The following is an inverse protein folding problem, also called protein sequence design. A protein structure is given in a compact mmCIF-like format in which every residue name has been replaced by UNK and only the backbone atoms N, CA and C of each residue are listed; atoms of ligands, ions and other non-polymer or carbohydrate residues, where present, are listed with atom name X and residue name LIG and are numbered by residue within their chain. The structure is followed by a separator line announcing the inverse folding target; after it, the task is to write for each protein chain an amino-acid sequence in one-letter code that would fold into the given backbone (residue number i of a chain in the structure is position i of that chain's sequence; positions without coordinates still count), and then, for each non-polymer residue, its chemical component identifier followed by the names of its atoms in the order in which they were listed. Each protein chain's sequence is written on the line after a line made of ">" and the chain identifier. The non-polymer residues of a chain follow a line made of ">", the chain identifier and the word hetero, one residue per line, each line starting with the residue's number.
data_IF_649862340303
#
_entry.id   IF_649862340303
#
_cell.length_a   1.000
_cell.length_b   1.000
_cell.length_c   1.000
_cell.angle_alpha   90.00
_cell.angle_beta   90.00
_cell.angle_gamma   90.00
#
_symmetry.space_group_name_H-M   'P 1'
#
loop_
_entity.id
_entity.type
_entity.pdbx_description
1 polymer ?
#
# COMPACT_ATOMS: atom_id res chain seq x y z
N UNK A 1 23.16 -27.32 20.60
CA UNK A 1 21.66 -27.80 21.86
C UNK A 1 20.86 -28.00 21.38
N UNK A 2 19.56 -28.79 20.94
CA UNK A 2 18.35 -28.16 20.78
C UNK A 2 17.82 -27.82 22.15
N UNK A 3 17.10 -26.36 21.80
CA UNK A 3 16.40 -26.52 23.02
C UNK A 3 14.94 -27.40 23.03
N UNK A 4 14.47 -28.45 23.64
CA UNK A 4 13.30 -28.73 23.96
C UNK A 4 11.68 -27.91 23.48
N UNK A 5 11.52 -28.17 22.21
CA UNK A 5 10.10 -27.52 22.31
C UNK A 5 9.35 -28.27 23.45
N UNK A 6 8.36 -27.70 24.12
CA UNK A 6 7.68 -28.49 25.02
C UNK A 6 6.16 -29.22 24.17
N UNK A 7 6.27 -30.95 24.34
CA UNK A 7 5.25 -31.43 23.38
C UNK A 7 3.64 -30.68 23.80
N UNK A 8 3.30 -30.07 22.66
CA UNK A 8 2.07 -29.69 22.29
C UNK A 8 0.99 -30.39 22.42
N UNK A 9 0.46 -31.18 23.64
CA UNK A 9 -0.57 -31.93 24.02
C UNK A 9 -1.71 -31.08 23.48
N UNK A 10 -2.29 -30.84 22.22
CA UNK A 10 -3.17 -30.24 21.66
C UNK A 10 -4.65 -30.45 21.86
N UNK A 11 -4.87 -32.08 22.13
CA UNK A 11 -5.88 -32.80 22.20
C UNK A 11 -7.19 -32.74 22.87
N UNK A 12 -6.98 -31.61 23.86
CA UNK A 12 -7.92 -31.63 24.94
C UNK A 12 -8.14 -29.66 25.34
N UNK A 13 -7.57 -28.82 24.42
CA UNK A 13 -7.84 -27.57 24.94
C UNK A 13 -9.16 -27.13 24.36
N UNK A 14 -10.14 -26.56 25.19
CA UNK A 14 -11.50 -25.68 24.62
C UNK A 14 -10.57 -24.27 23.65
N UNK A 15 -11.42 -24.27 22.80
CA UNK A 15 -11.06 -22.87 22.12
C UNK A 15 -10.71 -21.81 23.14
N UNK A 16 -10.11 -20.56 23.37
CA UNK A 16 -10.02 -19.10 23.88
C UNK A 16 -11.84 -19.02 23.86
N UNK A 17 -12.60 -18.64 25.19
CA UNK A 17 -13.55 -17.84 25.16
C UNK A 17 -13.63 -17.27 26.29
N UNK A 18 -14.87 -17.16 26.28
CA UNK A 18 -15.46 -15.99 27.91
C UNK A 18 -16.86 -15.80 27.36
N UNK A 19 -17.55 -16.48 28.02
CA UNK A 19 -18.57 -16.89 27.93
C UNK A 19 -19.79 -15.71 28.67
N UNK A 20 -19.26 -15.58 29.99
CA UNK A 20 -19.99 -14.34 30.68
C UNK A 20 -19.78 -13.45 30.28
N UNK A 21 -18.72 -12.76 29.22
CA UNK A 21 -18.59 -11.48 28.56
C UNK A 21 -19.33 -11.55 27.58
N UNK A 22 -19.30 -12.64 26.78
CA UNK A 22 -20.48 -12.62 25.48
C UNK A 22 -21.78 -12.39 25.80
N UNK A 23 -22.24 -12.79 27.68
CA UNK A 23 -23.30 -13.01 27.51
C UNK A 23 -23.48 -11.38 28.17
N UNK A 24 -22.40 -10.60 28.88
CA UNK A 24 -22.68 -9.57 29.29
C UNK A 24 -22.89 -8.14 27.69
N UNK A 25 -22.03 -8.38 26.96
CA UNK A 25 -22.44 -7.57 25.95
C UNK A 25 -24.15 -7.91 25.35
N UNK A 26 -24.16 -8.76 25.19
CA UNK A 26 -25.65 -9.32 24.37
C UNK A 26 -26.67 -8.37 25.71
N UNK A 27 -26.39 -8.93 27.08
CA UNK A 27 -27.22 -8.24 27.78
C UNK A 27 -27.44 -6.75 28.04
N UNK A 28 -26.19 -5.97 27.45
CA UNK A 28 -25.94 -5.11 27.63
C UNK A 28 -26.36 -4.59 26.64
N UNK A 29 -26.83 -4.71 25.37
CA UNK A 29 -27.59 -4.49 24.06
C UNK A 29 -28.98 -4.51 24.08
N UNK A 30 -29.69 -5.43 24.79
CA UNK A 30 -31.07 -5.54 25.11
C UNK A 30 -31.22 -4.23 26.21
N UNK A 31 -30.53 -3.81 27.19
CA UNK A 31 -30.71 -2.77 28.14
C UNK A 31 -30.55 -1.58 27.44
N UNK A 32 -29.68 -1.15 26.47
CA UNK A 32 -29.92 0.12 26.26
C UNK A 32 -29.14 -0.15 24.57
N UNK A 33 -29.76 1.12 23.82
CA UNK A 33 -30.09 1.35 22.22
C UNK A 33 -28.22 1.98 22.55
N UNK A 34 -27.69 2.27 22.77
CA UNK A 34 -26.25 2.91 22.25
C UNK A 34 -25.62 1.77 22.87
N UNK A 35 -25.65 1.21 23.39
CA UNK A 35 -24.55 -0.02 23.57
C UNK A 35 -24.76 -0.81 22.67
N UNK A 36 -25.83 -0.98 22.56
CA UNK A 36 -25.77 -1.66 20.75
C UNK A 36 -24.86 -0.84 19.65
N UNK A 37 -24.77 0.33 19.33
CA UNK A 37 -24.02 1.11 18.69
C UNK A 37 -22.52 1.07 19.21
N UNK A 38 -22.30 0.95 20.58
CA UNK A 38 -20.94 0.60 20.82
C UNK A 38 -20.53 -0.57 20.59
N UNK A 39 -21.53 -1.73 20.52
CA UNK A 39 -20.98 -3.30 20.57
C UNK A 39 -20.85 -3.44 18.65
N UNK A 40 -21.67 -3.12 17.97
CA UNK A 40 -21.44 -2.95 16.69
C UNK A 40 -20.26 -2.00 16.35
N UNK A 41 -19.77 -1.22 16.79
CA UNK A 41 -18.34 -0.94 16.87
C UNK A 41 -17.06 -1.47 16.57
N UNK A 42 -17.14 -1.99 18.12
CA UNK A 42 -15.82 -2.96 18.85
C UNK A 42 -15.69 -4.32 18.17
N UNK A 43 -16.93 -5.34 18.01
CA UNK A 43 -17.00 -6.82 17.75
C UNK A 43 -17.81 -7.05 17.07
N UNK A 44 -17.92 -8.78 15.67
CA UNK A 44 -18.04 -8.46 14.81
C UNK A 44 -19.00 -9.89 15.13
N UNK A 45 -20.22 -10.54 14.19
CA UNK A 45 -20.58 -11.86 14.59
C UNK A 45 -19.65 -12.95 15.31
N UNK A 46 -19.00 -12.91 14.14
CA UNK A 46 -17.55 -13.91 14.09
C UNK A 46 -16.58 -13.84 15.40
N UNK A 47 -16.82 -13.04 15.88
CA UNK A 47 -16.21 -12.72 17.47
C UNK A 47 -16.93 -13.55 18.84
N UNK A 48 -18.25 -13.79 18.24
CA UNK A 48 -18.52 -14.88 19.65
C UNK A 48 -18.16 -16.27 19.34
N UNK A 49 -17.71 -16.74 20.76
CA UNK A 49 -17.56 -18.18 20.56
C UNK A 49 -18.80 -19.56 20.52
N UNK A 50 -20.14 -18.93 21.02
CA UNK A 50 -20.94 -19.45 20.86
C UNK A 50 -21.96 -19.43 19.60
N UNK A 51 -22.61 -20.41 19.41
CA UNK A 51 -23.49 -20.04 18.09
C UNK A 51 -24.61 -19.31 18.30
N UNK A 52 -25.38 -19.38 19.30
CA UNK A 52 -26.32 -19.11 20.13
C UNK A 52 -25.79 -17.75 19.97
N UNK A 53 -25.36 -17.06 20.78
CA UNK A 53 -24.83 -15.73 20.72
C UNK A 53 -24.53 -14.76 19.37
N UNK A 54 -24.05 -15.86 18.78
CA UNK A 54 -23.62 -15.02 16.88
C UNK A 54 -25.31 -14.51 16.32
N UNK A 55 -26.15 -15.48 16.46
CA UNK A 55 -27.56 -15.50 15.94
C UNK A 55 -28.39 -14.66 16.93
N UNK A 56 -28.12 -14.33 18.07
CA UNK A 56 -28.74 -13.18 18.49
C UNK A 56 -27.83 -11.69 18.51
N UNK A 57 -26.81 -11.32 18.61
CA UNK A 57 -25.95 -10.89 18.44
C UNK A 57 -26.53 -9.97 16.40
N UNK A 58 -26.58 -11.00 15.42
CA UNK A 58 -26.75 -10.60 14.42
C UNK A 58 -28.38 -10.27 14.42
N UNK A 59 -29.19 -10.74 15.12
CA UNK A 59 -30.79 -10.10 15.46
C UNK A 59 -30.56 -8.65 15.69
N UNK A 60 -30.01 -8.72 17.02
CA UNK A 60 -29.98 -6.89 17.48
C UNK A 60 -29.26 -6.31 16.27
N UNK A 61 -28.08 -6.51 15.57
CA UNK A 61 -27.77 -5.87 14.52
C UNK A 61 -28.95 -5.38 13.62
N UNK A 62 -29.74 -6.15 13.02
CA UNK A 62 -30.77 -6.33 12.41
C UNK A 62 -31.88 -5.00 12.77
N UNK A 63 -32.20 -5.58 13.77
CA UNK A 63 -33.26 -4.58 14.08
C UNK A 63 -33.12 -2.95 14.11
N UNK A 64 -31.81 -3.09 14.99
CA UNK A 64 -31.00 -1.78 15.08
C UNK A 64 -30.92 -0.75 13.65
N UNK A 65 -30.18 -1.47 12.56
CA UNK A 65 -30.37 -1.17 11.03
C UNK A 65 -31.53 -0.65 11.03
N UNK A 66 -32.92 -1.69 10.50
CA UNK A 66 -34.45 -1.21 10.37
C UNK A 66 -34.55 -0.33 11.06
N UNK A 67 -33.80 0.42 12.38
CA UNK A 67 -34.31 1.52 13.11
C UNK A 67 -35.84 1.00 14.38
N UNK A 68 -35.47 -0.37 14.44
CA UNK A 68 -36.69 -0.82 15.53
C UNK A 68 -35.95 -0.96 16.65
N UNK A 69 -36.98 -0.44 17.87
CA UNK A 69 -36.31 -0.43 19.02
C UNK A 69 -35.66 -2.16 19.49
N UNK A 70 -35.26 -2.12 20.49
CA UNK A 70 -34.07 -2.99 20.51
C UNK A 70 -34.62 -3.59 22.16
N UNK A 71 -35.68 -4.56 22.09
CA UNK A 71 -36.32 -5.14 23.73
C UNK A 71 -36.35 -6.52 23.09
N UNK A 72 -36.84 -7.32 24.35
CA UNK A 72 -36.89 -8.65 24.71
C UNK A 72 -38.16 -9.09 23.82
N UNK A 73 -39.35 -7.93 23.16
CA UNK A 73 -40.42 -8.47 22.53
C UNK A 73 -39.68 -8.66 20.85
N UNK A 74 -38.98 -7.44 20.43
CA UNK A 74 -39.07 -7.38 19.01
C UNK A 74 -37.43 -8.35 18.73
N UNK A 75 -36.50 -8.64 19.79
CA UNK A 75 -35.68 -9.78 19.34
C UNK A 75 -36.18 -11.21 19.41
N UNK A 76 -37.70 -11.50 19.78
CA UNK A 76 -37.72 -12.60 20.20
C UNK A 76 -38.72 -12.79 18.72
N UNK A 77 -39.21 -11.66 17.86
CA UNK A 77 -40.25 -11.68 17.31
C UNK A 77 -39.21 -12.08 15.96
N UNK A 78 -38.46 -11.15 16.30
CA UNK A 78 -37.20 -11.38 14.93
C UNK A 78 -36.38 -13.06 14.96
N UNK A 79 -36.03 -13.71 15.99
CA UNK A 79 -35.83 -15.00 15.93
C UNK A 79 -36.65 -15.77 15.32
N UNK A 80 -37.85 -15.20 15.93
CA UNK A 80 -39.04 -16.17 15.47
C UNK A 80 -39.20 -16.69 14.07
N UNK A 81 -39.01 -15.31 13.40
CA UNK A 81 -39.52 -15.10 11.95
C UNK A 81 -38.60 -16.40 11.47
N UNK A 82 -36.97 -16.00 11.69
CA UNK A 82 -36.08 -16.70 11.08
C UNK A 82 -35.87 -18.22 11.25
N UNK A 83 -36.95 -18.71 12.59
CA UNK A 83 -36.93 -20.13 13.01
C UNK A 83 -35.79 -20.08 13.97
N UNK A 84 -35.13 -19.26 14.45
CA UNK A 84 -33.84 -19.59 15.14
C UNK A 84 -34.00 -19.66 17.00
N UNK A 85 -35.05 -19.15 17.35
CA UNK A 85 -35.83 -18.24 18.81
C UNK A 85 -35.40 -20.03 19.66
N UNK A 86 -35.77 -21.36 19.26
CA UNK A 86 -35.02 -22.38 20.12
C UNK A 86 -33.70 -22.63 19.70
N UNK A 87 -33.61 -22.81 18.76
CA UNK A 87 -31.70 -22.94 18.52
C UNK A 87 -30.99 -21.59 19.29
N UNK A 88 -31.12 -20.58 20.00
CA UNK A 88 -30.76 -19.87 21.22
C UNK A 88 -31.32 -20.01 22.57
N UNK A 89 -31.79 -20.77 22.54
CA UNK A 89 -32.30 -21.35 24.06
C UNK A 89 -33.73 -20.62 24.70
N UNK A 90 -34.72 -20.02 23.31
CA UNK A 90 -35.49 -19.51 23.42
C UNK A 90 -36.03 -18.29 24.47
N UNK A 91 -37.38 -17.88 24.75
CA UNK A 91 -37.55 -16.54 25.51
C UNK A 91 -36.84 -16.35 26.90
N UNK A 92 -37.14 -17.24 27.36
CA UNK A 92 -35.92 -17.76 28.73
C UNK A 92 -34.79 -17.56 28.56
N UNK A 93 -33.94 -17.64 27.74
CA UNK A 93 -32.68 -17.48 27.48
C UNK A 93 -32.19 -15.97 27.29
N UNK A 94 -33.28 -15.22 26.47
CA UNK A 94 -33.04 -13.70 26.47
C UNK A 94 -33.06 -12.93 27.62
N UNK A 95 -34.55 -12.99 28.39
CA UNK A 95 -34.70 -13.09 29.78
C UNK A 95 -33.71 -13.15 30.57
N UNK A 96 -32.99 -14.09 30.91
CA UNK A 96 -31.39 -14.29 31.33
C UNK A 96 -30.43 -13.46 31.04
N UNK A 97 -30.33 -12.87 30.00
CA UNK A 97 -29.22 -12.16 29.49
C UNK A 97 -29.36 -10.88 29.72
N UNK A 98 -30.76 -10.54 29.95
CA UNK A 98 -30.95 -8.52 30.93
C UNK A 98 -30.27 -9.00 31.72
N UNK A 99 -30.55 -10.18 32.72
CA UNK A 99 -30.35 -10.27 34.25
C UNK A 99 -29.01 -10.17 34.70
N UNK A 100 -27.86 -10.54 33.43
CA UNK A 100 -26.61 -11.00 33.67
C UNK A 100 -26.11 -9.81 34.01
N UNK A 101 -26.38 -8.54 33.63
CA UNK A 101 -25.82 -7.34 33.81
C UNK A 101 -26.46 -5.91 34.53
N UNK A 102 -25.89 -5.03 35.60
CA UNK A 102 -26.81 -4.06 36.23
C UNK A 102 -27.16 -2.95 35.40
N UNK A 103 -25.99 -2.66 34.04
CA UNK A 103 -25.77 -1.68 33.79
C UNK A 103 -25.12 -1.85 32.27
N UNK A 104 -25.64 -1.16 31.17
CA UNK A 104 -24.94 -1.36 29.81
C UNK A 104 -23.79 -0.29 29.80
N UNK A 105 -23.17 0.27 30.82
CA UNK A 105 -21.78 1.16 31.06
C UNK A 105 -20.85 1.25 30.28
N UNK A 106 -20.57 -0.23 31.24
CA UNK A 106 -19.25 -1.42 30.27
C UNK A 106 -19.04 -2.04 29.31
N UNK A 107 -20.20 -2.32 28.47
CA UNK A 107 -20.12 -3.11 26.99
C UNK A 107 -18.86 -2.45 26.33
N UNK A 108 -18.10 -1.60 26.18
CA UNK A 108 -16.99 -1.44 25.85
C UNK A 108 -16.07 -2.59 26.17
N UNK A 109 -16.15 -2.59 27.56
CA UNK A 109 -14.63 -3.59 28.21
C UNK A 109 -15.31 -4.92 27.89
N UNK A 110 -16.13 -5.40 28.45
CA UNK A 110 -16.72 -6.57 27.97
C UNK A 110 -16.38 -7.18 26.06
N UNK A 111 -17.00 -6.16 25.05
CA UNK A 111 -16.36 -6.30 23.77
C UNK A 111 -14.96 -6.74 23.78
N UNK A 112 -13.84 -5.82 24.05
CA UNK A 112 -12.61 -5.88 24.59
C UNK A 112 -12.48 -7.16 25.04
N UNK A 113 -13.21 -7.65 25.78
CA UNK A 113 -12.68 -9.32 26.33
C UNK A 113 -12.86 -10.00 25.17
N UNK A 114 -14.06 -10.44 24.52
CA UNK A 114 -15.01 -11.06 23.75
C UNK A 114 -13.66 -10.62 22.25
N UNK A 115 -13.35 -9.58 21.95
CA UNK A 115 -12.69 -9.61 21.11
C UNK A 115 -11.07 -10.04 21.08
N UNK A 116 -10.58 -10.36 22.07
CA UNK A 116 -9.28 -10.45 22.52
C UNK A 116 -9.60 -11.93 22.50
N UNK A 117 -10.39 -13.06 23.11
CA UNK A 117 -10.91 -13.88 22.78
C UNK A 117 -10.63 -14.24 21.25
N UNK A 118 -11.24 -13.97 20.56
CA UNK A 118 -11.64 -14.17 19.26
C UNK A 118 -10.49 -14.12 18.37
N UNK A 119 -9.63 -12.92 18.68
CA UNK A 119 -8.22 -13.14 17.86
C UNK A 119 -7.32 -14.38 18.10
N UNK A 120 -7.37 -14.52 19.53
CA UNK A 120 -6.85 -15.94 19.81
C UNK A 120 -7.30 -17.37 19.05
N UNK A 121 -8.34 -17.28 18.64
CA UNK A 121 -8.78 -18.43 18.04
C UNK A 121 -8.86 -18.10 16.50
N UNK A 122 -8.66 -16.80 15.87
CA UNK A 122 -8.14 -16.61 14.94
C UNK A 122 -6.80 -16.82 14.41
N UNK A 123 -6.27 -16.71 15.32
CA UNK A 123 -4.88 -17.08 15.48
C UNK A 123 -4.69 -18.95 15.64
N UNK A 124 -5.07 -19.56 16.29
CA UNK A 124 -4.77 -20.91 16.38
C UNK A 124 -5.81 -21.40 15.05
N UNK A 125 -6.85 -21.10 14.55
CA UNK A 125 -7.35 -21.80 12.95
C UNK A 125 -6.17 -21.16 11.86
N UNK A 126 -5.69 -20.08 11.71
CA UNK A 126 -4.33 -19.74 10.96
C UNK A 126 -3.49 -20.65 11.07
N UNK A 127 -2.64 -21.27 12.19
CA UNK A 127 -1.63 -21.58 12.65
C UNK A 127 -2.12 -23.21 12.20
N UNK A 128 -3.13 -23.92 12.53
CA UNK A 128 -3.83 -24.85 12.50
C UNK A 128 -3.94 -25.06 10.61
N UNK A 129 -4.61 -24.45 10.07
CA UNK A 129 -4.56 -24.39 8.35
C UNK A 129 -2.82 -24.56 8.04
N UNK A 130 -1.97 -23.45 8.29
CA UNK A 130 -0.67 -23.51 8.17
C UNK A 130 0.04 -24.81 8.61
N UNK A 131 -0.19 -25.79 9.35
CA UNK A 131 0.35 -26.58 9.85
C UNK A 131 0.04 -27.81 8.96
N UNK A 132 -1.59 -27.11 8.63
CA UNK A 132 -1.68 -28.95 7.82
C UNK A 132 -1.60 -28.74 6.56
N UNK A 133 -1.68 -27.30 5.81
CA UNK A 133 -0.68 -27.30 4.45
C UNK A 133 0.42 -27.63 4.41
N UNK A 134 1.26 -27.32 5.49
CA UNK A 134 2.73 -27.94 5.71
C UNK A 134 2.90 -29.75 5.63
N UNK A 135 1.87 -30.40 6.52
CA UNK A 135 1.70 -31.56 5.83
C UNK A 135 1.17 -32.46 4.47
N UNK A 136 0.54 -31.64 4.21
CA UNK A 136 0.15 -31.73 2.58
C UNK A 136 1.23 -31.94 1.39
N UNK A 137 2.17 -31.00 1.87
CA UNK A 137 3.04 -30.72 0.56
C UNK A 137 3.03 -30.30 -0.78
N UNK A 138 1.05 -29.98 -0.74
CA UNK A 138 0.99 -30.09 -1.87
C UNK A 138 1.06 -28.31 -2.63
N UNK A 139 2.00 -27.47 -1.72
CA UNK A 139 2.64 -26.64 -2.66
C UNK A 139 3.93 -25.82 -2.25
N UNK A 140 4.50 -25.41 -3.19
CA UNK A 140 5.95 -24.82 -3.25
C UNK A 140 6.17 -24.39 -2.02
N UNK A 141 7.30 -24.76 -1.22
CA UNK A 141 7.13 -23.64 0.32
C UNK A 141 7.43 -22.11 0.23
N UNK A 142 7.68 -21.79 -0.73
CA UNK A 142 7.34 -19.73 -1.17
C UNK A 142 6.53 -19.51 -0.83
N UNK A 143 5.05 -20.34 -1.68
CA UNK A 143 4.20 -19.82 -1.76
C UNK A 143 3.30 -19.86 -0.28
N UNK A 144 3.60 -21.22 0.51
CA UNK A 144 3.27 -21.57 1.42
C UNK A 144 3.59 -20.63 2.74
N UNK A 145 4.76 -20.05 2.93
CA UNK A 145 5.27 -18.58 3.43
C UNK A 145 4.58 -17.61 3.13
N UNK A 146 4.27 -17.10 1.64
CA UNK A 146 3.51 -16.25 1.62
C UNK A 146 2.13 -15.80 1.79
N UNK A 147 1.53 -17.22 1.88
CA UNK A 147 0.41 -17.66 2.56
C UNK A 147 -0.18 -17.02 3.76
N UNK A 148 1.22 -18.00 4.57
CA UNK A 148 0.92 -17.96 6.01
C UNK A 148 0.92 -16.09 6.35
N UNK A 149 1.65 -15.71 5.77
CA UNK A 149 2.39 -14.19 5.85
C UNK A 149 1.20 -13.32 6.20
N UNK A 150 0.75 -13.91 4.81
CA UNK A 150 -0.74 -12.97 4.58
C UNK A 150 -1.76 -13.13 5.63
N UNK A 151 -2.11 -14.15 6.16
CA UNK A 151 -3.00 -14.61 7.22
C UNK A 151 -3.02 -14.38 8.28
N UNK A 152 -1.64 -14.37 8.94
CA UNK A 152 -1.60 -13.35 10.13
C UNK A 152 -1.37 -12.32 9.92
N UNK A 153 -0.86 -11.55 9.04
CA UNK A 153 -1.30 -10.39 8.36
C UNK A 153 -2.75 -10.04 8.72
N UNK A 154 -3.91 -10.45 7.68
CA UNK A 154 -5.14 -9.97 8.22
C UNK A 154 -5.42 -10.52 9.16
N UNK A 155 -5.57 -11.26 10.66
CA UNK A 155 -5.56 -10.91 11.63
C UNK A 155 -4.96 -9.58 12.71
N UNK A 156 -3.62 -9.32 11.95
CA UNK A 156 -3.21 -8.26 12.95
C UNK A 156 -3.88 -6.67 12.28
N UNK A 157 -4.42 -6.99 11.43
CA UNK A 157 -4.59 -5.90 10.04
C UNK A 157 -6.39 -5.32 10.87
N UNK A 158 -7.24 -6.10 11.51
CA UNK A 158 -8.33 -5.99 11.85
C UNK A 158 -8.55 -5.30 13.08
N UNK A 159 -7.38 -4.98 13.83
CA UNK A 159 -7.16 -4.66 15.23
C UNK A 159 -7.12 -2.58 14.37
N UNK A 160 -6.38 -2.85 13.28
CA UNK A 160 -6.27 -0.91 12.67
C UNK A 160 -7.61 -0.70 12.01
N UNK A 161 -9.21 -0.98 11.95
CA UNK A 161 -10.01 -0.53 12.10
C UNK A 161 -10.03 1.23 12.90
N UNK A 162 -9.70 2.39 12.20
CA UNK A 162 -9.42 3.79 12.65
C UNK A 162 -10.83 3.78 12.78
N UNK A 163 -11.24 4.30 13.99
CA UNK A 163 -12.21 4.91 14.14
C UNK A 163 -12.06 6.21 14.21
N UNK A 164 -13.37 6.97 13.55
CA UNK A 164 -13.49 8.13 13.10
C UNK A 164 -12.62 8.82 14.08
N UNK A 165 -11.67 9.72 14.22
CA UNK A 165 -11.05 10.55 15.39
C UNK A 165 -11.77 12.09 15.75
N UNK A 166 -12.06 12.56 16.43
CA UNK A 166 -12.89 14.03 16.50
C UNK A 166 -11.77 15.18 16.10
N UNK A 167 -12.39 15.77 15.07
CA UNK A 167 -11.86 17.04 14.58
C UNK A 167 -11.33 17.85 15.57
N UNK A 168 -11.97 18.03 16.65
CA UNK A 168 -11.11 18.36 17.46
C UNK A 168 -9.61 17.88 18.00
N UNK A 169 -9.12 16.86 18.37
CA UNK A 169 -8.06 16.12 18.10
C UNK A 169 -6.63 16.42 16.86
N UNK A 170 -7.72 16.50 16.04
CA UNK A 170 -6.98 16.40 14.69
C UNK A 170 -6.49 17.65 14.62
N UNK A 171 -7.39 18.73 15.20
CA UNK A 171 -7.05 20.51 14.86
C UNK A 171 -5.42 20.47 15.36
N UNK A 172 -5.52 20.06 16.68
CA UNK A 172 -4.03 20.13 17.53
C UNK A 172 -2.91 19.52 16.67
N UNK A 173 -2.83 18.53 16.22
CA UNK A 173 -1.48 17.86 15.58
C UNK A 173 -1.11 18.64 14.23
N UNK A 174 -2.30 19.30 13.93
CA UNK A 174 -2.09 20.09 12.01
C UNK A 174 -1.77 21.34 12.61
N UNK A 175 -2.35 21.87 14.07
CA UNK A 175 -1.27 23.33 14.17
C UNK A 175 0.10 22.99 14.28
N UNK A 176 0.29 22.23 15.00
CA UNK A 176 1.76 21.60 15.57
C UNK A 176 2.63 21.42 14.15
N UNK A 177 1.62 20.45 13.25
CA UNK A 177 2.66 20.49 12.40
C UNK A 177 2.79 21.25 11.52
N UNK A 178 1.76 22.35 10.92
CA UNK A 178 2.05 23.92 10.53
C UNK A 178 2.65 24.64 11.04
N UNK A 179 2.75 24.61 12.16
CA UNK A 179 4.12 25.02 12.84
C UNK A 179 5.10 25.22 12.76
N UNK A 180 5.24 23.71 12.76
CA UNK A 180 6.80 22.65 12.27
C UNK A 180 7.22 23.20 10.78
N UNK A 181 6.16 23.42 9.92
CA UNK A 181 6.57 23.42 8.49
C UNK A 181 6.72 25.00 8.56
N UNK A 182 6.61 26.10 9.60
CA UNK A 182 6.13 27.53 9.06
C UNK A 182 8.03 27.87 9.65
N UNK A 183 8.08 27.15 10.87
CA UNK A 183 9.46 27.17 11.37
C UNK A 183 10.71 27.04 10.26
N UNK A 184 10.73 25.73 9.34
CA UNK A 184 11.16 25.38 8.50
C UNK A 184 11.01 26.08 7.09
N UNK A 185 11.17 27.10 7.13
CA UNK A 185 11.09 28.20 6.02
C UNK A 185 11.93 27.64 4.54
N UNK A 186 11.38 27.19 3.31
CA UNK A 186 12.29 26.87 2.33
C UNK A 186 12.73 25.50 2.26
N UNK A 187 12.36 24.38 3.24
CA UNK A 187 12.45 23.57 3.22
C UNK A 187 11.22 22.24 2.59
N UNK A 188 11.64 21.56 2.03
CA UNK A 188 10.50 20.65 1.19
C UNK A 188 10.13 19.64 2.50
N UNK A 189 8.72 19.68 2.31
CA UNK A 189 7.47 18.91 3.17
C UNK A 189 8.09 17.43 2.79
N UNK A 190 8.00 16.99 1.45
CA UNK A 190 8.25 15.93 0.86
C UNK A 190 9.89 15.10 0.48
N UNK A 191 9.67 13.92 -0.19
CA UNK A 191 11.23 13.99 0.12
C UNK A 191 11.20 14.29 -1.56
N UNK A 192 12.80 14.64 -0.95
CA UNK A 192 13.59 15.71 -2.72
C UNK A 192 13.44 14.70 -4.20
N UNK A 193 13.29 15.21 -5.22
CA UNK A 193 13.32 13.96 -6.30
C UNK A 193 15.15 14.67 -6.60
N UNK A 194 15.63 15.65 -6.43
CA UNK A 194 16.78 15.96 -6.93
C UNK A 194 16.56 17.11 -8.12
N UNK A 195 15.39 17.34 -8.72
CA UNK A 195 14.88 18.54 -9.58
C UNK A 195 14.68 19.29 -9.50
N UNK A 196 14.72 20.60 -8.96
CA UNK A 196 15.00 21.29 -8.49
C UNK A 196 13.51 22.37 -8.45
N UNK A 197 13.36 22.37 -9.93
CA UNK A 197 11.80 22.89 -10.30
C UNK A 197 10.98 22.45 -10.19
N UNK A 198 11.21 20.69 -10.22
CA UNK A 198 10.14 19.92 -9.99
C UNK A 198 9.79 19.83 -8.35
N UNK A 199 10.85 19.88 -7.70
CA UNK A 199 10.27 20.02 -6.03
C UNK A 199 9.77 21.02 -5.19
N UNK A 200 9.90 22.02 -6.50
CA UNK A 200 9.42 23.88 -5.98
C UNK A 200 8.06 23.27 -6.22
N UNK A 201 7.74 22.66 -7.06
CA UNK A 201 6.31 22.37 -8.05
C UNK A 201 5.33 21.29 -6.91
N UNK A 202 6.05 20.44 -6.75
CA UNK A 202 5.47 19.56 -5.82
C UNK A 202 5.98 19.53 -4.23
N UNK A 203 6.52 20.31 -3.80
CA UNK A 203 6.83 20.37 -2.86
C UNK A 203 7.96 19.17 -2.18
N UNK A 204 8.53 18.27 -3.12
CA UNK A 204 8.64 16.89 -2.99
C UNK A 204 8.03 15.58 -3.30
N UNK A 205 8.38 14.60 -3.18
CA UNK A 205 7.36 13.14 -3.36
C UNK A 205 6.69 13.07 -1.77
N UNK A 206 5.43 13.68 -1.57
CA UNK A 206 4.77 13.44 -0.15
C UNK A 206 4.04 12.11 0.06
N UNK A 207 4.69 11.86 1.83
CA UNK A 207 4.59 10.39 2.18
C UNK A 207 2.90 10.07 1.81
N UNK A 208 2.73 8.88 1.51
CA UNK A 208 1.35 8.42 1.40
C UNK A 208 0.94 8.58 -0.17
N UNK A 209 1.65 9.24 -1.03
CA UNK A 209 1.13 9.80 -2.37
C UNK A 209 1.72 8.59 -3.13
N UNK A 210 0.77 8.43 -4.11
CA UNK A 210 1.07 6.95 -4.84
C UNK A 210 1.57 8.15 -6.65
N UNK A 211 2.81 8.71 -7.17
CA UNK A 211 2.74 9.47 -8.01
C UNK A 211 3.31 8.18 -9.43
N UNK A 212 2.37 8.80 -10.45
CA UNK A 212 2.20 7.98 -11.71
C UNK A 212 3.87 8.82 -12.88
N UNK A 213 4.64 7.66 -13.02
CA UNK A 213 5.82 8.43 -14.31
C UNK A 213 5.18 7.73 -15.67
N UNK A 214 4.61 8.58 -16.43
CA UNK A 214 4.08 7.94 -17.49
C UNK A 214 4.06 8.43 -18.39
N UNK A 215 4.76 7.56 -19.54
CA UNK A 215 5.18 8.25 -21.07
C UNK A 215 4.95 7.41 -22.41
N UNK A 216 4.99 7.63 -23.46
CA UNK A 216 5.75 6.54 -24.71
C UNK A 216 7.29 5.84 -24.34
N UNK A 217 7.27 4.86 -24.82
CA UNK A 217 8.67 3.68 -25.46
C UNK A 217 9.87 4.96 -25.61
N UNK A 218 10.86 5.14 -25.31
CA UNK A 218 12.28 5.79 -25.34
C UNK A 218 12.50 7.06 -24.74
N UNK A 219 10.77 7.62 -24.10
CA UNK A 219 10.88 9.08 -23.35
C UNK A 219 11.55 8.87 -22.16
N UNK A 220 12.25 8.19 -21.65
CA UNK A 220 13.38 8.45 -20.67
C UNK A 220 13.13 7.54 -19.05
N UNK A 221 11.31 6.87 -19.34
CA UNK A 221 10.77 6.64 -18.02
C UNK A 221 11.58 6.23 -17.01
N UNK A 222 12.19 5.25 -17.01
CA UNK A 222 13.14 4.45 -16.06
C UNK A 222 14.38 5.15 -15.51
N UNK A 223 14.82 5.68 -16.59
CA UNK A 223 16.14 6.83 -16.66
C UNK A 223 16.19 7.61 -15.75
N UNK A 224 13.94 8.27 -15.39
CA UNK A 224 14.25 9.23 -14.63
C UNK A 224 13.62 8.68 -13.52
N UNK A 225 13.34 7.87 -13.20
CA UNK A 225 12.94 6.69 -11.69
C UNK A 225 13.89 6.43 -11.34
N UNK A 226 14.96 6.15 -11.93
CA UNK A 226 16.44 5.77 -11.60
C UNK A 226 17.14 7.13 -11.09
N UNK A 227 17.21 8.09 -11.84
CA UNK A 227 17.75 9.64 -11.55
C UNK A 227 17.05 9.77 -10.47
N UNK A 228 15.25 9.81 -10.08
CA UNK A 228 14.62 10.18 -8.71
C UNK A 228 15.60 9.13 -7.27
N UNK A 229 15.79 8.08 -7.75
CA UNK A 229 16.55 6.80 -6.94
C UNK A 229 17.43 7.26 -6.38
N UNK A 230 18.68 7.63 -7.73
CA UNK A 230 19.81 8.10 -7.29
C UNK A 230 20.51 9.46 -6.48
N UNK A 231 19.33 10.54 -6.95
CA UNK A 231 19.04 11.68 -5.71
C UNK A 231 18.99 11.41 -4.76
N UNK A 232 17.92 10.95 -4.30
CA UNK A 232 17.15 10.53 -2.82
C UNK A 232 17.96 10.09 -2.19
N UNK A 233 18.67 8.83 -2.77
CA UNK A 233 19.75 7.75 -1.93
C UNK A 233 20.81 8.57 -1.33
N UNK A 234 21.23 9.27 -2.57
CA UNK A 234 22.80 10.35 -2.12
C UNK A 234 22.23 11.27 -1.67
N UNK A 235 21.95 12.34 -2.16
CA UNK A 235 21.50 13.29 -1.22
C UNK A 235 20.77 13.91 -0.25
N UNK A 236 19.25 12.87 -0.17
CA UNK A 236 19.08 12.84 1.04
C UNK A 236 19.22 11.43 1.94
N UNK A 237 20.07 11.05 1.87
CA UNK A 237 20.40 9.67 2.48
C UNK A 237 19.18 9.02 2.97
N UNK A 238 17.82 8.98 2.21
CA UNK A 238 17.09 8.46 2.55
C UNK A 238 16.60 6.75 1.62
N UNK A 239 16.40 5.58 2.41
CA UNK A 239 16.20 4.03 1.45
C UNK A 239 15.42 4.15 0.09
N UNK A 240 15.52 3.54 -0.78
CA UNK A 240 14.49 3.23 -1.63
C UNK A 240 14.94 1.81 -2.30
N UNK A 241 13.60 1.69 -2.17
CA UNK A 241 13.26 0.14 -2.76
C UNK A 241 12.96 0.38 -4.35
N UNK A 242 13.83 -0.23 -5.43
CA UNK A 242 13.46 -0.63 -6.53
C UNK A 242 13.13 -1.87 -7.01
N UNK A 243 11.54 -1.62 -7.65
CA UNK A 243 11.42 -3.00 -7.95
C UNK A 243 11.06 -2.82 -9.53
N UNK A 244 12.14 -3.78 -9.87
CA UNK A 244 12.03 -3.78 -11.51
C UNK A 244 11.65 -4.98 -12.06
N UNK A 245 10.45 -5.07 -13.06
CA UNK A 245 9.46 -5.88 -13.94
C UNK A 245 10.32 -6.61 -15.14
N UNK A 246 11.16 -5.20 -15.87
CA UNK A 246 11.40 -4.89 -17.26
C UNK A 246 12.96 -5.89 -17.29
N UNK A 247 13.89 -4.91 -16.31
CA UNK A 247 15.00 -5.06 -16.13
C UNK A 247 15.85 -5.89 -15.49
N UNK A 248 16.99 -6.21 -14.91
CA UNK A 248 17.49 -7.27 -14.69
C UNK A 248 18.28 -6.11 -13.44
N UNK A 249 18.86 -6.50 -11.86
CA UNK A 249 19.15 -5.67 -11.26
C UNK A 249 20.44 -5.32 -11.46
N UNK A 250 21.45 -6.07 -12.71
CA UNK A 250 22.42 -5.60 -13.05
C UNK A 250 21.99 -5.09 -14.44
N UNK A 251 21.62 -4.63 -14.59
CA UNK A 251 21.54 -3.92 -16.20
C UNK A 251 20.95 -2.49 -15.75
N UNK A 252 20.01 -2.64 -14.15
CA UNK A 252 19.90 -1.32 -13.70
C UNK A 252 20.95 -0.84 -13.30
N UNK A 253 21.63 -1.79 -12.16
CA UNK A 253 23.29 -0.97 -11.51
C UNK A 253 24.49 -0.50 -12.24
N UNK A 254 24.20 -1.06 -13.96
CA UNK A 254 25.13 -0.79 -15.43
C UNK A 254 24.44 0.45 -15.28
N UNK A 255 23.31 0.55 -15.97
CA UNK A 255 22.61 2.11 -15.74
C UNK A 255 22.99 3.09 -14.95
N UNK A 256 22.43 2.90 -13.97
CA UNK A 256 22.95 4.20 -12.87
C UNK A 256 24.77 4.09 -12.80
N UNK A 257 25.33 3.29 -13.13
CA UNK A 257 26.83 3.70 -13.17
C UNK A 257 27.27 4.90 -14.42
N UNK A 258 26.73 3.84 -15.34
CA UNK A 258 26.97 5.06 -16.54
C UNK A 258 26.16 6.27 -16.65
N UNK A 259 24.71 6.16 -15.60
CA UNK A 259 24.55 8.00 -15.50
C UNK A 259 25.43 8.37 -14.44
N UNK A 260 25.08 8.19 -13.01
CA UNK A 260 26.27 8.70 -12.02
C UNK A 260 27.82 9.16 -12.56
N UNK A 261 28.34 7.89 -13.19
CA UNK A 261 29.67 8.05 -13.79
C UNK A 261 29.93 9.10 -15.34
N UNK A 262 28.57 9.81 -15.83
CA UNK A 262 29.09 10.65 -16.89
C UNK A 262 29.68 9.60 -18.59
N UNK A 263 29.33 8.09 -18.36
CA UNK A 263 30.17 7.56 -19.56
C UNK A 263 28.92 7.25 -20.17
N UNK A 264 29.46 7.58 -21.49
CA UNK A 264 28.33 6.58 -22.36
C UNK A 264 28.12 4.91 -22.36
N UNK A 265 26.75 4.96 -21.95
CA UNK A 265 26.07 3.41 -22.00
C UNK A 265 26.27 2.58 -23.27
N UNK A 266 26.55 2.94 -24.58
CA UNK A 266 26.54 2.42 -25.78
C UNK A 266 28.15 1.45 -25.54
N UNK A 267 29.15 2.73 -25.07
CA UNK A 267 30.41 2.24 -24.81
C UNK A 267 30.76 1.05 -24.08
N UNK A 268 30.01 1.65 -22.43
CA UNK A 268 30.04 0.15 -21.90
C UNK A 268 29.50 -1.04 -22.03
N UNK A 269 28.53 -0.66 -22.83
CA UNK A 269 27.37 -2.01 -23.25
C UNK A 269 28.76 -3.23 -24.27
N UNK A 270 29.41 -2.53 -25.33
CA UNK A 270 30.10 -2.82 -26.09
C UNK A 270 31.33 -3.08 -25.79
N UNK A 271 32.02 -2.91 -24.81
CA UNK A 271 33.33 -3.37 -24.23
C UNK A 271 34.07 -2.30 -24.64
N UNK A 272 34.07 -0.80 -25.16
CA UNK A 272 34.62 0.24 -26.05
C UNK A 272 35.26 1.17 -25.22
N UNK A 273 35.32 0.89 -23.33
CA UNK A 273 35.28 1.70 -22.68
C UNK A 273 36.87 2.32 -23.21
N UNK A 274 37.07 3.64 -22.66
CA UNK A 274 38.04 4.14 -23.12
C UNK A 274 39.32 4.00 -21.68
N UNK A 275 40.47 4.32 -21.52
CA UNK A 275 41.44 4.55 -20.25
C UNK A 275 41.01 5.45 -18.99
N UNK A 276 39.96 6.57 -19.67
CA UNK A 276 39.92 7.22 -19.08
C UNK A 276 38.58 7.66 -18.10
N UNK A 277 37.53 6.40 -18.26
CA UNK A 277 36.61 6.26 -17.56
C UNK A 277 36.64 5.31 -17.00
N UNK A 278 37.38 4.51 -16.94
CA UNK A 278 37.99 3.10 -15.55
C UNK A 278 37.72 4.23 -14.18
N UNK A 279 38.59 5.14 -14.37
CA UNK A 279 38.23 5.96 -12.62
C UNK A 279 36.88 6.36 -12.79
N UNK A 280 36.37 7.01 -13.54
CA UNK A 280 35.22 7.69 -13.37
C UNK A 280 33.95 6.15 -13.03
N UNK A 281 34.32 5.37 -13.42
CA UNK A 281 33.46 3.99 -12.99
C UNK A 281 33.25 3.87 -12.06
N UNK A 282 34.67 3.39 -11.27
CA UNK A 282 35.52 3.12 -10.08
C UNK A 282 34.79 4.52 -8.86
N UNK A 283 34.88 5.57 -9.41
CA UNK A 283 34.38 6.58 -8.38
C UNK A 283 32.91 6.92 -8.50
N UNK A 284 32.21 6.79 -9.52
CA UNK A 284 30.98 6.15 -9.19
C UNK A 284 30.06 4.85 -8.74
N UNK A 285 30.92 3.68 -8.89
CA UNK A 285 30.64 2.37 -8.33
C UNK A 285 31.06 3.18 -5.95
N UNK A 286 32.11 3.40 -6.19
CA UNK A 286 32.41 4.05 -5.12
C UNK A 286 31.52 4.76 -4.13
N UNK A 287 30.63 5.65 -4.70
CA UNK A 287 29.36 6.24 -4.29
C UNK A 287 28.37 5.68 -4.07
N UNK A 288 28.13 4.80 -5.18
CA UNK A 288 26.87 4.42 -5.46
C UNK A 288 26.88 2.66 -4.41
N UNK A 289 27.96 2.53 -4.17
CA UNK A 289 28.07 1.18 -2.75
C UNK A 289 27.61 1.52 -1.84
N UNK A 290 27.64 2.91 -1.34
CA UNK A 290 27.21 3.51 0.19
C UNK A 290 25.79 4.38 0.17
N UNK A 291 25.29 3.81 -0.94
CA UNK A 291 23.50 4.72 -1.51
C UNK A 291 22.76 3.19 -0.62
N UNK A 292 21.95 4.01 0.23
CA UNK A 292 20.67 2.76 0.26
C UNK A 292 19.66 2.88 -0.47
N UNK A 293 20.30 1.94 -1.68
CA UNK A 293 19.23 1.58 -2.93
C UNK A 293 19.36 -0.09 -2.41
N UNK A 294 17.93 -0.55 -2.36
CA UNK A 294 17.40 -1.97 -2.56
C UNK A 294 16.62 -2.26 -3.63
N UNK A 295 17.45 -3.61 -4.61
CA UNK A 295 16.54 -3.68 -6.09
C UNK A 295 16.03 -5.17 -5.98
N UNK A 296 15.31 -5.55 -6.43
CA UNK A 296 14.03 -6.39 -6.66
C UNK A 296 13.97 -6.50 -8.36
N UNK A 297 14.22 -7.63 -8.90
CA UNK A 297 13.87 -7.96 -10.09
C UNK A 297 13.18 -9.21 -10.30
N UNK A 298 12.37 -9.47 -9.54
CA UNK A 298 11.78 -10.26 -9.49
C UNK A 298 10.84 -10.38 -10.45
N UNK A 299 10.59 -11.35 -11.82
CA UNK A 299 9.40 -11.01 -12.82
C UNK A 299 7.88 -11.34 -12.70
N UNK A 300 6.93 -10.85 -13.03
CA UNK A 300 5.46 -11.32 -12.86
C UNK A 300 4.82 -11.24 -11.32
N UNK A 301 5.67 -10.35 -10.56
CA UNK A 301 5.60 -10.19 -9.15
C UNK A 301 3.91 -9.68 -9.01
N UNK A 302 3.11 -10.29 -8.00
CA UNK A 302 1.75 -9.90 -7.60
C UNK A 302 1.92 -8.54 -6.89
N UNK A 303 0.96 -7.57 -6.89
CA UNK A 303 0.10 -6.39 -5.79
C UNK A 303 0.93 -6.91 -4.07
N UNK A 304 0.05 -8.57 -4.05
CA UNK A 304 0.77 -9.16 -2.37
C UNK A 304 1.90 -9.29 -2.15
N UNK A 305 2.81 -9.96 -3.46
CA UNK A 305 4.02 -9.94 -2.60
C UNK A 305 4.96 -8.69 -2.75
N UNK A 306 4.52 -7.89 -3.98
CA UNK A 306 5.23 -6.46 -3.44
C UNK A 306 5.03 -5.53 -2.27
N UNK A 307 3.93 -5.64 -1.36
CA UNK A 307 3.43 -5.47 -0.33
C UNK A 307 4.26 -6.10 0.58
N UNK A 308 4.39 -7.23 0.43
CA UNK A 308 5.16 -8.04 1.96
C UNK A 308 6.37 -7.57 1.61
N UNK A 309 7.47 -7.86 0.26
CA UNK A 309 8.52 -7.36 0.38
C UNK A 309 8.79 -5.88 0.82
N UNK A 310 7.98 -5.37 0.45
CA UNK A 310 8.21 -3.18 0.85
C UNK A 310 7.85 -3.18 2.41
N UNK A 311 7.07 -3.99 3.12
CA UNK A 311 6.93 -4.10 4.73
C UNK A 311 8.52 -4.76 4.76
N UNK A 312 8.67 -5.71 4.17
CA UNK A 312 10.10 -6.08 5.15
C UNK A 312 11.14 -5.27 4.87
N UNK A 313 11.52 -4.26 4.06
CA UNK A 313 12.27 -3.35 3.42
C UNK A 313 12.49 -2.29 4.52
N UNK A 314 11.05 -2.05 4.49
CA UNK A 314 10.31 -0.79 5.47
C UNK A 314 10.82 -1.06 6.76
N UNK A 315 10.77 -2.53 7.42
CA UNK A 315 10.67 -2.70 8.38
C UNK A 315 12.39 -2.90 9.01
N UNK A 316 13.01 -3.59 8.05
CA UNK A 316 14.27 -3.63 8.18
C UNK A 316 15.45 -2.62 7.67
N UNK A 317 15.16 -1.72 7.07
CA UNK A 317 16.04 -0.61 6.11
C UNK A 317 15.18 0.88 6.45
N UNK A 318 13.97 1.29 7.31
CA UNK A 318 13.45 2.35 6.92
C UNK A 318 13.48 3.10 5.71
N UNK A 319 12.94 2.28 4.38
CA UNK A 319 13.28 2.96 3.51
C UNK A 319 11.93 3.88 3.46
N UNK A 320 12.25 5.04 2.42
CA UNK A 320 11.39 6.34 2.66
C UNK A 320 10.43 6.66 1.09
N UNK A 321 11.26 5.82 0.29
CA UNK A 321 11.53 5.75 -1.35
C UNK A 321 10.92 4.06 -1.84
N UNK A 322 9.61 3.84 -2.33
CA UNK A 322 9.33 2.73 -3.26
C UNK A 322 8.94 3.38 -4.53
N UNK A 323 9.89 2.89 -5.52
CA UNK A 323 9.77 2.57 -7.34
C UNK A 323 9.40 1.26 -7.97
N UNK A 324 8.60 1.52 -8.79
CA UNK A 324 8.16 0.50 -9.70
C UNK A 324 8.00 0.45 -11.05
N UNK A 325 9.09 -0.41 -11.72
CA UNK A 325 9.62 -0.10 -13.06
C UNK A 325 9.15 -1.40 -14.08
N UNK A 326 7.81 -1.43 -14.93
CA UNK A 326 6.30 -0.39 -14.73
C UNK A 326 5.35 -1.34 -14.34
N UNK A 327 4.35 -0.73 -13.61
CA UNK A 327 2.98 -1.32 -13.52
C UNK A 327 2.45 -2.39 -13.68
N UNK A 328 2.50 -2.30 -15.46
CA UNK A 328 1.82 -3.17 -16.41
C UNK A 328 2.25 -4.41 -16.70
N UNK A 329 3.59 -4.90 -15.72
CA UNK A 329 4.00 -5.95 -15.78
C UNK A 329 3.65 -7.00 -14.73
N UNK A 330 3.10 -6.22 -13.88
CA UNK A 330 2.23 -6.97 -12.80
C UNK A 330 1.43 -8.06 -13.05
N UNK A 331 1.43 -9.00 -12.34
CA UNK A 331 0.33 -10.00 -12.78
C UNK A 331 -0.50 -10.37 -11.35
N UNK A 332 -1.51 -10.69 -11.57
CA UNK A 332 -2.77 -11.04 -10.42
C UNK A 332 -2.63 -12.43 -10.53
N UNK A 333 -2.46 -13.36 -9.68
CA UNK A 333 -1.99 -14.82 -9.71
C UNK A 333 -3.51 -15.59 -10.41
N UNK A 334 -4.59 -14.71 -10.15
CA UNK A 334 -6.02 -15.58 -11.06
C UNK A 334 -6.97 -14.88 -11.96
N UNK A 335 -6.43 -14.03 -12.68
CA UNK A 335 -6.97 -13.32 -13.55
C UNK A 335 -6.84 -14.15 -14.81
N UNK A 336 -7.95 -14.68 -15.85
CA UNK A 336 -7.88 -15.17 -16.65
C UNK A 336 -7.77 -13.70 -17.69
N UNK A 337 -7.04 -14.11 -18.99
CA UNK A 337 -6.50 -12.58 -19.97
C UNK A 337 -7.84 -11.83 -20.38
N UNK A 338 -9.23 -12.04 -20.33
CA UNK A 338 -9.60 -11.18 -20.53
C UNK A 338 -10.24 -9.66 -20.12
N UNK A 339 -9.58 -9.67 -18.72
CA UNK A 339 -10.07 -8.20 -18.15
C UNK A 339 -8.53 -7.39 -17.64
N UNK A 340 -7.73 -7.17 -18.48
CA UNK A 340 -6.59 -6.10 -18.50
C UNK A 340 -7.13 -4.74 -17.89
N UNK A 341 -8.01 -4.21 -17.97
CA UNK A 341 -8.53 -3.05 -17.00
C UNK A 341 -9.26 -3.24 -15.69
N UNK A 342 -9.44 -4.11 -15.59
CA UNK A 342 -10.08 -5.02 -13.84
C UNK A 342 -8.28 -5.02 -13.22
N UNK A 343 -7.76 -5.54 -13.55
CA UNK A 343 -6.69 -5.77 -13.25
C UNK A 343 -5.76 -4.62 -13.16
N UNK A 344 -5.96 -3.46 -13.67
CA UNK A 344 -4.38 -2.66 -13.61
C UNK A 344 -5.23 -1.77 -12.55
N UNK A 345 -7.07 -1.80 -12.39
CA UNK A 345 -7.60 -1.26 -11.41
C UNK A 345 -6.90 -1.90 -10.21
N UNK A 346 -6.91 -2.91 -9.78
CA UNK A 346 -7.04 -3.65 -8.56
C UNK A 346 -5.36 -3.47 -8.46
N UNK A 347 -4.36 -3.24 -9.23
CA UNK A 347 -2.93 -2.99 -8.96
C UNK A 347 -2.86 -1.54 -8.33
N UNK A 348 -3.38 -0.46 -9.04
CA UNK A 348 -3.48 0.63 -9.32
C UNK A 348 -4.31 0.94 -7.12
N UNK A 349 -5.21 1.03 -6.91
CA UNK A 349 -5.92 0.49 -5.69
C UNK A 349 -4.71 -0.04 -4.84
N UNK A 350 -4.18 -1.11 -4.95
CA UNK A 350 -2.97 -1.65 -4.39
C UNK A 350 -2.00 -1.41 -3.73
N UNK A 351 -1.13 -0.07 -4.76
CA UNK A 351 -0.27 0.87 -4.41
C UNK A 351 -0.84 1.87 -3.61
N UNK A 352 -1.46 2.50 -4.15
CA UNK A 352 -2.45 3.69 -3.08
C UNK A 352 -2.62 3.19 -1.43
N UNK A 353 -3.40 2.02 -1.81
CA UNK A 353 -3.31 1.38 -0.26
C UNK A 353 -2.07 1.10 0.35
N UNK A 354 -1.10 0.60 -0.49
CA UNK A 354 0.44 0.62 0.19
C UNK A 354 1.06 1.77 0.83
N UNK A 355 1.02 2.73 -0.02
CA UNK A 355 1.79 4.14 0.20
C UNK A 355 0.72 4.64 1.23
N UNK A 356 -0.06 4.48 1.52
CA UNK A 356 -0.73 5.08 2.91
C UNK A 356 -0.72 4.10 4.34
N UNK A 357 -0.43 2.75 3.46
CA UNK A 357 -0.28 1.90 4.67
C UNK A 357 1.17 1.34 5.39
N UNK A 358 2.55 2.50 4.46
CA UNK A 358 3.84 2.39 4.78
C UNK A 358 4.09 3.99 5.41
N UNK A 359 3.18 5.02 5.04
CA UNK A 359 3.11 6.58 5.47
C UNK A 359 4.49 7.01 4.16
N UNK A 360 4.62 6.75 3.02
CA UNK A 360 5.65 7.01 2.52
C UNK A 360 5.86 6.92 0.40
N UNK A 361 6.18 7.63 0.18
CA UNK A 361 5.66 7.75 -1.31
C UNK A 361 5.72 6.25 -2.20
N UNK A 362 5.13 6.44 -3.36
CA UNK A 362 4.85 5.04 -4.32
C UNK A 362 5.60 5.75 -5.54
N UNK A 363 6.51 5.53 -5.98
CA UNK A 363 6.39 5.72 -7.61
C UNK A 363 6.17 5.09 -8.54
N UNK A 364 5.51 5.08 -9.37
CA UNK A 364 5.48 3.65 -10.36
C UNK A 364 5.32 3.98 -11.74
N UNK A 365 5.99 3.80 -12.64
CA UNK A 365 6.35 4.31 -13.82
C UNK A 365 5.14 3.06 -14.38
N UNK A 366 4.56 3.89 -15.63
CA UNK A 366 3.38 3.14 -16.51
C UNK A 366 3.40 3.71 -17.85
N UNK A 367 3.44 2.63 -19.53
CA UNK A 367 3.33 3.16 -20.46
C UNK A 367 1.97 4.41 -20.40
N UNK A 368 2.56 4.92 -21.30
CA UNK A 368 0.35 5.34 -22.33
C UNK A 368 0.16 4.43 -23.61
N UNK A 369 -0.78 5.29 -23.93
CA UNK A 369 -1.47 4.39 -25.35
C UNK A 369 -0.66 5.06 -26.16
N UNK A 370 -0.84 4.29 -27.37
CA UNK A 370 -0.44 4.77 -29.05
C UNK A 370 -1.03 5.98 -29.03
N UNK A 371 -2.03 6.80 -28.30
CA UNK A 371 -2.83 7.84 -28.96
C UNK A 371 -2.18 8.68 -29.25
N UNK A 372 -0.99 9.28 -28.06
CA UNK A 372 -0.23 10.59 -28.82
C UNK A 372 0.38 10.40 -30.06
N UNK A 373 0.94 10.08 -30.50
CA UNK A 373 1.31 9.16 -31.67
C UNK A 373 0.80 9.40 -33.17
N UNK A 374 -0.96 9.83 -32.94
CA UNK A 374 -1.81 9.97 -34.08
C UNK A 374 -2.02 11.33 -33.99
N UNK A 375 -1.23 12.18 -32.99
CA UNK A 375 -1.58 13.65 -32.94
C UNK A 375 -0.81 14.75 -33.44
N UNK A 376 -1.08 15.80 -34.16
CA UNK A 376 0.18 16.58 -34.66
C UNK A 376 1.45 17.14 -33.59
N UNK A 377 0.98 17.47 -32.41
CA UNK A 377 1.92 17.77 -31.36
C UNK A 377 2.61 16.73 -30.71
N UNK A 378 2.05 15.72 -30.90
CA UNK A 378 2.50 13.92 -30.08
C UNK A 378 2.33 14.18 -28.58
N UNK A 379 2.08 15.61 -28.29
CA UNK A 379 2.14 15.55 -27.05
C UNK A 379 1.18 14.78 -26.06
N UNK A 380 1.49 14.34 -24.50
CA UNK A 380 0.51 13.37 -24.00
C UNK A 380 -0.79 14.24 -23.53
N UNK A 381 -1.75 13.31 -22.88
CA UNK A 381 -2.58 14.29 -22.32
C UNK A 381 -3.42 12.82 -21.20
N UNK A 382 -3.57 13.25 -20.07
CA UNK A 382 -4.86 12.56 -19.02
C UNK A 382 -5.35 11.30 -19.51
N UNK A 383 -6.01 11.49 -20.47
CA UNK A 383 -6.77 10.99 -21.59
C UNK A 383 -5.94 9.61 -21.91
N UNK A 384 -4.64 9.54 -22.52
CA UNK A 384 -3.85 8.73 -22.98
C UNK A 384 -3.46 7.59 -21.86
N UNK A 385 -3.54 7.48 -20.73
CA UNK A 385 -4.02 6.77 -19.57
C UNK A 385 -5.02 5.65 -20.06
N UNK A 386 -5.71 5.83 -20.46
CA UNK A 386 -6.96 5.28 -20.58
C UNK A 386 -7.35 3.89 -20.74
N UNK A 387 -6.34 2.64 -21.20
CA UNK A 387 -6.37 1.85 -20.78
C UNK A 387 -7.02 1.63 -19.03
N UNK A 388 -6.67 2.09 -18.72
CA UNK A 388 -5.97 2.40 -17.19
C UNK A 388 -6.87 3.80 -16.65
N UNK A 389 -7.96 4.03 -16.41
CA UNK A 389 -9.08 5.01 -15.84
C UNK A 389 -8.87 4.84 -14.43
N UNK A 390 -8.84 3.82 -14.03
CA UNK A 390 -8.29 3.89 -12.64
C UNK A 390 -7.28 4.37 -11.58
N UNK A 391 -5.90 4.20 -12.61
CA UNK A 391 -4.35 5.19 -12.15
C UNK A 391 -4.33 6.81 -12.52
N UNK A 392 -5.87 6.93 -13.22
CA UNK A 392 -6.03 8.26 -13.12
C UNK A 392 -6.77 8.81 -11.84
N UNK A 393 -7.44 7.77 -11.33
CA UNK A 393 -8.64 8.05 -9.93
C UNK A 393 -7.13 7.95 -9.00
N UNK A 394 -7.07 6.94 -8.73
CA UNK A 394 -6.34 6.46 -7.45
C UNK A 394 -4.75 7.70 -7.12
N UNK A 395 -3.73 8.09 -8.31
CA UNK A 395 -2.69 8.52 -8.63
C UNK A 395 -2.93 10.07 -7.86
N UNK A 396 -2.37 10.49 -6.92
CA UNK A 396 -2.44 11.92 -6.32
C UNK A 396 -1.65 12.79 -7.52
N UNK A 397 -0.40 12.26 -8.07
CA UNK A 397 0.75 12.85 -8.61
C UNK A 397 0.38 11.98 -9.92
N UNK A 398 0.05 12.62 -11.33
CA UNK A 398 0.50 12.37 -12.91
C UNK A 398 1.31 13.11 -13.29
N UNK A 399 2.92 12.39 -13.41
CA UNK A 399 4.15 13.25 -14.65
C UNK A 399 3.75 12.45 -15.97
N UNK A 400 4.36 13.25 -16.50
CA UNK A 400 4.01 12.60 -17.98
C UNK A 400 5.39 13.15 -18.86
N UNK A 401 6.44 11.87 -19.35
CA UNK A 401 7.64 12.71 -19.84
C UNK A 401 7.05 12.94 -21.09
N UNK A 402 7.66 13.82 -22.04
CA UNK A 402 7.80 14.39 -23.20
C UNK A 402 8.76 14.84 -24.01
N UNK A 403 9.27 14.09 -25.14
CA UNK A 403 10.79 14.71 -25.20
C UNK A 403 10.48 15.12 -26.80
N UNK A 404 9.98 16.69 -27.51
CA UNK A 404 9.75 16.83 -28.64
C UNK A 404 10.78 16.09 -30.01
N UNK A 405 12.32 16.54 -29.36
CA UNK A 405 13.59 16.21 -29.79
C UNK A 405 13.22 14.66 -30.44
N UNK A 406 12.40 13.61 -29.83
CA UNK A 406 12.42 12.25 -30.24
C UNK A 406 11.83 11.91 -31.53
N UNK A 407 10.76 13.07 -31.65
CA UNK A 407 9.89 13.20 -32.86
C UNK A 407 10.07 14.41 -34.24
N UNK A 408 10.41 15.58 -33.48
CA UNK A 408 10.70 16.76 -34.44
C UNK A 408 11.93 17.45 -33.52
N UNK A 409 13.33 16.86 -34.42
CA UNK A 409 14.69 17.74 -33.82
C UNK A 409 14.64 18.94 -34.58
N UNK A 410 15.06 19.66 -33.58
CA UNK A 410 15.28 21.25 -33.99
C UNK A 410 16.75 21.29 -33.22
N UNK A 411 17.37 22.71 -33.44
CA UNK A 411 18.32 22.94 -32.57
C UNK A 411 18.16 23.63 -31.29
N UNK A 412 16.86 24.05 -30.97
CA UNK A 412 16.27 25.18 -30.14
C UNK A 412 15.90 23.91 -28.78
N UNK A 413 15.31 22.69 -29.36
CA UNK A 413 14.48 21.33 -28.42
C UNK A 413 15.78 20.39 -28.41
N UNK A 414 16.71 20.21 -28.79
CA UNK A 414 17.54 19.15 -28.66
C UNK A 414 18.24 18.72 -27.57
N UNK A 415 17.71 17.23 -26.67
CA UNK A 415 18.04 17.42 -25.54
C UNK A 415 17.35 17.81 -24.22
N UNK A 416 16.09 18.48 -24.59
CA UNK A 416 15.12 19.43 -24.09
C UNK A 416 14.29 18.25 -23.37
N UNK A 417 13.64 18.02 -22.38
CA UNK A 417 12.84 17.39 -21.83
C UNK A 417 11.48 17.80 -21.09
N UNK A 418 10.68 17.74 -21.35
CA UNK A 418 9.10 17.91 -20.60
C UNK A 418 8.64 17.66 -19.36
N UNK A 419 8.71 17.45 -18.14
CA UNK A 419 8.00 16.60 -17.23
C UNK A 419 6.62 17.31 -17.01
N UNK A 420 5.55 17.01 -17.49
CA UNK A 420 4.70 17.64 -17.33
C UNK A 420 3.79 17.24 -16.28
N UNK A 421 3.34 17.71 -15.55
CA UNK A 421 2.47 17.88 -14.24
C UNK A 421 0.96 17.45 -14.48
N UNK A 422 0.59 16.79 -14.81
CA UNK A 422 -0.97 16.82 -15.59
C UNK A 422 -2.03 16.23 -14.86
N UNK A 423 -1.82 15.92 -13.27
CA UNK A 423 -2.45 16.10 -12.22
C UNK A 423 -1.53 16.09 -11.18
N UNK A 424 -2.11 16.46 -10.04
CA UNK A 424 -2.14 17.23 -8.67
C UNK A 424 -2.84 17.36 -7.74
N UNK A 425 -3.12 16.64 -6.29
CA UNK A 425 -4.33 16.69 -6.09
C UNK A 425 -4.00 18.10 -5.16
N UNK A 426 -3.03 17.80 -4.31
CA UNK A 426 -2.42 19.05 -3.19
C UNK A 426 -1.84 20.29 -4.27
N UNK A 427 -1.89 20.51 -5.13
CA UNK A 427 -1.08 21.53 -5.89
C UNK A 427 -1.45 21.61 -7.42
N UNK A 428 -0.63 22.88 -8.20
CA UNK A 428 -1.02 23.19 -9.27
C UNK A 428 -0.48 22.27 -10.01
N UNK A 429 -1.44 22.22 -11.84
CA UNK A 429 -0.60 21.82 -13.15
C UNK A 429 0.24 22.44 -13.53
N UNK A 430 1.29 21.64 -13.99
CA UNK A 430 2.69 22.76 -14.77
C UNK A 430 3.59 21.86 -15.53
N UNK A 431 4.63 22.65 -15.88
CA UNK A 431 5.06 21.65 -16.86
C UNK A 431 6.96 22.23 -16.40
N UNK A 432 7.78 21.28 -15.88
CA UNK A 432 9.04 21.53 -16.01
C UNK A 432 9.83 21.13 -17.04
N UNK A 433 10.62 21.95 -16.95
CA UNK A 433 12.02 21.67 -18.47
C UNK A 433 13.14 20.92 -17.90
N UNK A 434 13.52 19.62 -18.18
CA UNK A 434 14.85 18.83 -17.64
C UNK A 434 15.73 19.12 -19.20
N UNK A 435 17.50 19.42 -18.80
CA UNK A 435 17.99 18.46 -19.84
C UNK A 435 17.95 16.87 -20.06
N UNK A 436 17.71 16.42 -20.69
CA UNK A 436 17.61 14.61 -21.11
C UNK A 436 19.75 14.44 -21.74
N UNK A 437 20.20 13.63 -21.25
CA UNK A 437 21.69 13.74 -22.15
C UNK A 437 21.54 12.25 -22.40
N UNK A 438 21.15 12.02 -23.74
CA UNK A 438 21.23 10.41 -23.95
C UNK A 438 21.99 9.77 -24.54
N UNK A 439 23.54 10.13 -23.68
CA UNK A 439 24.35 9.07 -23.55
C UNK A 439 24.70 8.86 -22.63
N UNK A 440 24.01 9.17 -21.93
CA UNK A 440 24.39 8.70 -20.55
C UNK A 440 23.35 8.41 -19.96
N UNK A 441 22.00 8.57 -20.84
CA UNK A 441 20.41 8.32 -20.36
C UNK A 441 20.35 9.07 -18.92
N UNK A 442 20.34 10.03 -18.62
CA UNK A 442 20.42 10.36 -17.41
C UNK A 442 19.40 12.07 -17.88
N UNK A 443 18.77 12.51 -16.67
CA UNK A 443 18.04 13.80 -16.49
C UNK A 443 18.76 14.37 -16.03
N UNK A 444 18.75 15.79 -16.06
CA UNK A 444 19.38 17.25 -14.65
C UNK A 444 18.50 18.41 -15.14
N UNK A 445 18.69 19.34 -13.86
CA UNK A 445 17.89 20.50 -13.96
C UNK A 445 18.93 21.46 -15.07
N UNK A 446 17.95 22.26 -15.25
CA UNK A 446 18.31 23.11 -16.57
C UNK A 446 19.08 24.34 -15.68
N UNK A 447 19.89 24.61 -15.94
CA UNK A 447 20.59 26.27 -15.40
C UNK A 447 19.64 26.97 -15.84
N UNK A 448 19.45 28.06 -14.53
CA UNK A 448 18.39 29.14 -15.06
C UNK A 448 19.61 29.87 -15.06
N UNK A 449 19.80 31.11 -16.18
CA UNK A 449 20.45 31.73 -16.99
C UNK A 449 19.75 33.55 -16.17
#
# INVERSE_FOLDING_TARGET
>A
MPTDLPELNTLERLPPQNLDAEQAVLGSMLLEEDAVAQAADLVEESSFYKDAHRKIFASLLTLYRDDVAVDLVTITNELKKHNQLENVGGASYLATLTSVVPTAANVAHYCKIVKQKATLRNLIRATTHIASACYEESHEPDLLLDKAEAMIFDIASTKLKRDAVPMKDIIRSSIEMIDALYQRKGMLTGVATGFVDLDQQLAGLQPADLVIVAGRPSMGKSSFALGVAENVSLLNKVGVAVFSLEMSKESIVQRMLCSHGRIDAHSVRTGMLSASDWPKLTQAAGKLSEAPIYIDDSPGMSILELRAKARRLKSRHNIGLIILDYLQLMSESDASSENRQQEVSVISRGLKALARELNIPVVAVSQLSRAPERRESFRPRLSDLRESGAIEQDADVVLMLFREDYYQQTEENKGLSEVIIAKQRNGPTGVVKLAFIKEYTRFETLAHT
#
